data_IF_378642921250
#
_entry.id   IF_378642921250
#
_cell.length_a   1.000
_cell.length_b   1.000
_cell.length_c   1.000
_cell.angle_alpha   90.00
_cell.angle_beta   90.00
_cell.angle_gamma   90.00
#
_symmetry.space_group_name_H-M   'P 1'
#
loop_
_entity.id
_entity.type
_entity.pdbx_description
1 polymer ?
#
# COMPACT_ATOMS: atom_id res chain seq x y z
N UNK A 1 8.32 -20.02 20.55
CA UNK A 1 6.85 -20.52 19.74
C UNK A 1 7.02 -20.49 18.53
N UNK A 2 7.16 -21.33 17.17
CA UNK A 2 7.91 -21.83 16.25
C UNK A 2 7.12 -20.46 15.23
N UNK A 3 7.71 -20.05 14.50
CA UNK A 3 7.53 -19.19 13.30
C UNK A 3 6.60 -20.56 12.18
N UNK A 4 5.38 -20.00 12.33
CA UNK A 4 4.95 -20.88 11.53
C UNK A 4 4.14 -20.28 10.47
N UNK A 5 4.17 -20.34 9.35
CA UNK A 5 2.91 -20.06 8.30
C UNK A 5 2.13 -21.22 8.27
N UNK A 6 0.86 -20.42 9.05
CA UNK A 6 -0.40 -20.67 8.74
C UNK A 6 -1.30 -21.32 7.32
N UNK A 7 -1.39 -22.51 7.40
CA UNK A 7 -1.58 -22.69 6.04
C UNK A 7 -3.58 -23.02 6.34
N UNK A 8 -4.53 -22.39 5.33
CA UNK A 8 -5.90 -22.72 5.02
C UNK A 8 -6.62 -22.23 6.42
N UNK A 9 -6.33 -20.95 6.49
CA UNK A 9 -7.45 -20.05 7.27
C UNK A 9 -8.66 -19.52 6.49
N UNK A 10 -8.19 -19.55 5.59
CA UNK A 10 -9.50 -18.42 4.10
C UNK A 10 -9.79 -19.95 3.58
N UNK A 11 -11.55 -19.62 3.19
CA UNK A 11 -12.18 -20.59 2.24
C UNK A 11 -12.64 -19.33 0.96
N UNK A 12 -12.56 -19.23 -0.12
CA UNK A 12 -13.13 -18.80 -0.94
C UNK A 12 -14.53 -18.77 -1.25
N UNK A 13 -15.06 -17.68 -1.99
CA UNK A 13 -16.61 -18.20 -2.02
C UNK A 13 -16.51 -19.12 -3.49
N UNK A 14 -17.64 -20.22 -2.99
CA UNK A 14 -17.31 -20.77 -4.11
C UNK A 14 -17.57 -20.97 -5.76
N UNK A 15 -17.97 -19.47 -6.25
CA UNK A 15 -18.14 -19.05 -7.24
C UNK A 15 -17.00 -18.33 -7.64
N UNK A 16 -16.42 -17.75 -7.05
CA UNK A 16 -14.53 -17.32 -6.92
C UNK A 16 -13.59 -17.35 -6.82
N UNK A 17 -13.39 -18.97 -7.03
CA UNK A 17 -12.15 -20.05 -6.65
C UNK A 17 -10.76 -19.78 -7.34
N UNK A 18 -10.84 -18.98 -8.24
CA UNK A 18 -9.52 -18.57 -8.92
C UNK A 18 -8.57 -17.48 -8.54
N UNK A 19 -7.53 -17.09 -8.40
CA UNK A 19 -6.85 -15.92 -7.74
C UNK A 19 -7.11 -14.61 -8.50
N UNK A 20 -7.35 -14.41 -10.45
CA UNK A 20 -7.79 -13.48 -10.95
C UNK A 20 -9.38 -12.88 -10.92
N UNK A 21 -10.28 -13.99 -10.60
CA UNK A 21 -11.38 -13.58 -10.30
C UNK A 21 -12.21 -13.12 -8.85
N UNK A 22 -11.08 -13.07 -7.32
CA UNK A 22 -10.93 -12.56 -6.77
C UNK A 22 -10.43 -11.46 -6.82
N UNK A 23 -9.19 -10.86 -7.38
CA UNK A 23 -8.67 -9.59 -7.61
C UNK A 23 -9.27 -8.78 -8.21
N UNK A 24 -9.93 -8.87 -9.41
CA UNK A 24 -10.94 -8.29 -10.16
C UNK A 24 -12.19 -8.13 -9.79
N UNK A 25 -13.04 -9.06 -8.68
CA UNK A 25 -14.25 -8.97 -8.29
C UNK A 25 -14.12 -7.94 -7.10
N UNK A 26 -12.82 -7.87 -6.07
CA UNK A 26 -12.77 -6.89 -5.16
C UNK A 26 -12.72 -5.52 -5.94
N UNK A 27 -12.02 -5.12 -7.10
CA UNK A 27 -12.12 -3.49 -7.79
C UNK A 27 -13.72 -3.39 -8.10
N UNK A 28 -14.83 -4.51 -8.14
CA UNK A 28 -16.02 -3.63 -8.55
C UNK A 28 -16.97 -3.92 -6.79
N UNK A 29 -16.34 -4.06 -6.11
CA UNK A 29 -16.95 -4.31 -5.20
C UNK A 29 -17.53 -3.01 -4.75
N UNK A 30 -18.88 -2.68 -4.34
CA UNK A 30 -18.92 -1.10 -4.00
C UNK A 30 -19.32 -1.06 -2.78
N UNK A 31 -18.34 -0.21 -2.02
CA UNK A 31 -18.71 0.00 -0.28
C UNK A 31 -19.42 1.63 -0.54
N UNK A 32 -20.57 1.38 0.62
CA UNK A 32 -21.36 2.61 1.04
C UNK A 32 -20.03 3.88 1.47
N UNK A 33 -19.74 4.87 0.97
CA UNK A 33 -19.43 5.73 1.57
C UNK A 33 -19.20 6.65 2.48
N UNK A 34 -17.36 6.38 3.15
CA UNK A 34 -17.26 6.56 4.07
C UNK A 34 -16.95 8.44 4.46
N UNK A 35 -17.64 9.20 5.01
CA UNK A 35 -17.61 10.26 5.49
C UNK A 35 -15.50 10.55 5.89
N UNK A 36 -15.20 11.29 4.95
CA UNK A 36 -13.20 11.87 4.85
C UNK A 36 -13.28 12.85 5.35
N UNK A 37 -12.82 13.54 6.58
CA UNK A 37 -11.97 14.67 6.81
C UNK A 37 -10.65 14.37 5.81
N UNK A 38 -10.30 15.65 5.20
CA UNK A 38 -9.32 15.31 4.25
C UNK A 38 -8.35 16.45 5.13
N UNK A 39 -7.14 15.99 5.25
CA UNK A 39 -6.05 16.76 5.81
C UNK A 39 -4.53 16.66 5.37
N UNK A 40 -4.12 17.97 5.23
CA UNK A 40 -2.63 18.01 4.19
C UNK A 40 -1.87 18.72 4.91
N UNK A 41 -0.70 17.92 4.66
CA UNK A 41 0.68 17.39 5.58
C UNK A 41 1.22 17.80 4.39
N UNK A 42 2.51 19.12 4.67
CA UNK A 42 3.61 19.04 4.03
C UNK A 42 4.96 18.93 4.22
N UNK A 43 5.46 18.38 3.10
CA UNK A 43 6.62 17.96 3.40
C UNK A 43 7.72 18.34 3.79
N UNK A 44 9.22 18.00 3.77
CA UNK A 44 10.35 18.95 4.05
C UNK A 44 11.15 19.12 2.60
N UNK A 45 10.19 18.67 1.55
CA UNK A 45 10.97 18.78 0.63
C UNK A 45 9.85 19.97 -0.61
N UNK A 46 8.83 20.82 0.21
CA UNK A 46 8.32 21.55 -0.09
C UNK A 46 6.71 21.20 -0.96
N UNK A 47 6.71 19.38 -0.96
CA UNK A 47 5.45 18.49 -1.68
C UNK A 47 4.64 18.64 -0.62
N UNK A 48 3.32 17.57 -0.81
CA UNK A 48 2.78 17.47 0.27
C UNK A 48 1.88 16.44 0.28
N UNK A 49 1.49 15.49 0.79
CA UNK A 49 0.28 14.11 1.11
C UNK A 49 -1.15 14.67 1.70
N UNK A 50 -1.74 14.28 0.91
CA UNK A 50 -2.94 14.50 1.47
C UNK A 50 -3.55 13.28 2.31
N UNK A 51 -4.03 13.26 4.02
CA UNK A 51 -4.19 11.97 4.80
C UNK A 51 -5.87 12.12 4.83
N UNK A 52 -6.70 10.94 4.55
CA UNK A 52 -8.10 10.93 5.06
C UNK A 52 -8.69 10.82 6.31
N UNK A 53 -8.89 11.19 7.16
CA UNK A 53 -9.64 10.56 7.98
C UNK A 53 -11.13 9.90 8.38
N UNK A 54 -11.34 9.06 8.37
CA UNK A 54 -12.90 8.32 8.87
C UNK A 54 -13.34 8.63 9.84
N UNK A 55 -13.58 9.53 10.10
CA UNK A 55 -14.75 10.11 11.65
C UNK A 55 -15.89 9.32 11.40
N UNK A 56 -16.24 8.60 12.82
CA UNK A 56 -16.81 8.21 13.31
C UNK A 56 -18.54 8.37 13.28
N UNK A 57 -19.16 8.29 12.16
CA UNK A 57 -20.48 8.97 11.58
C UNK A 57 -21.68 8.81 13.40
N UNK A 58 -21.48 7.92 14.27
CA UNK A 58 -22.37 7.71 15.55
C UNK A 58 -21.98 9.33 16.63
N UNK A 59 -22.61 10.26 16.28
CA UNK A 59 -22.55 11.31 17.40
C UNK A 59 -22.44 11.18 18.74
N UNK A 60 -22.95 9.14 19.12
CA UNK A 60 -23.43 9.20 20.05
C UNK A 60 -22.36 8.34 21.04
N UNK A 61 -21.39 8.49 20.43
CA UNK A 61 -19.81 7.67 20.77
C UNK A 61 -18.44 8.61 20.77
N UNK A 62 -19.15 9.59 21.20
CA UNK A 62 -17.76 10.82 20.60
C UNK A 62 -16.78 10.81 21.91
N UNK A 63 -17.29 9.74 22.77
CA UNK A 63 -15.56 9.01 23.03
C UNK A 63 -14.98 7.89 22.69
N UNK A 64 -14.78 8.39 21.91
CA UNK A 64 -13.41 7.56 21.23
C UNK A 64 -12.25 7.72 22.40
N UNK A 65 -12.33 6.87 23.65
CA UNK A 65 -11.01 7.09 24.10
C UNK A 65 -9.69 7.43 24.03
N UNK A 66 -9.28 8.29 24.68
CA UNK A 66 -8.08 8.84 24.25
C UNK A 66 -7.36 7.37 24.39
N UNK A 67 -6.16 7.62 23.82
CA UNK A 67 -5.63 5.82 23.74
C UNK A 67 -5.92 4.78 23.55
N UNK A 68 -6.93 4.74 22.48
CA UNK A 68 -7.80 3.19 21.55
C UNK A 68 -6.39 3.11 20.32
N UNK A 69 -5.98 4.35 19.78
CA UNK A 69 -4.96 4.13 18.79
C UNK A 69 -5.56 4.67 17.58
N UNK A 70 -4.29 5.08 16.45
CA UNK A 70 -5.01 5.18 15.15
C UNK A 70 -4.08 3.95 13.92
N UNK A 71 -5.18 3.82 13.73
CA UNK A 71 -4.71 2.91 12.37
C UNK A 71 -4.33 3.54 11.07
N UNK A 72 -3.24 3.84 11.22
CA UNK A 72 -2.71 4.32 9.54
C UNK A 72 -3.17 3.27 7.84
N UNK A 73 -3.33 3.60 7.07
CA UNK A 73 -3.59 2.61 5.60
C UNK A 73 -3.27 3.11 4.79
N UNK A 74 -2.36 2.49 4.15
CA UNK A 74 -1.57 2.97 3.00
C UNK A 74 -2.16 1.91 1.91
N UNK A 75 -2.52 2.52 0.74
CA UNK A 75 -2.91 1.73 -0.98
C UNK A 75 -1.55 1.68 -1.44
N UNK A 76 -2.34 0.50 -2.06
CA UNK A 76 -1.47 -0.01 -3.30
C UNK A 76 -1.17 0.55 -4.43
N UNK A 77 -0.13 0.27 -5.59
CA UNK A 77 -0.01 0.87 -6.72
C UNK A 77 -1.53 1.50 -7.23
N UNK A 78 -1.66 2.71 -7.84
CA UNK A 78 -2.55 3.77 -8.63
C UNK A 78 -3.98 3.23 -7.73
N UNK A 79 -3.63 3.60 -6.82
CA UNK A 79 -4.98 3.15 -5.49
C UNK A 79 -4.78 4.73 -4.64
N UNK A 80 -5.91 5.41 -3.87
CA UNK A 80 -5.89 6.00 -2.81
C UNK A 80 -6.85 6.03 -2.07
N UNK A 81 -7.26 6.73 -0.75
CA UNK A 81 -7.80 6.71 0.48
C UNK A 81 -9.67 5.99 -0.04
N UNK A 82 -9.94 6.23 -1.21
CA UNK A 82 -11.11 6.00 -1.79
C UNK A 82 -11.13 4.43 -2.44
N UNK A 83 -9.67 3.98 -2.54
CA UNK A 83 -9.99 2.56 -3.11
C UNK A 83 -11.03 1.40 -2.37
N UNK A 84 -11.31 0.61 -2.62
CA UNK A 84 -12.51 -0.46 -2.31
C UNK A 84 -12.29 -1.58 -1.03
N UNK A 85 -10.78 -1.59 -0.87
CA UNK A 85 -10.32 -2.17 0.11
C UNK A 85 -9.64 -1.43 1.54
N UNK A 86 -9.53 0.09 1.01
CA UNK A 86 -9.24 1.21 1.97
C UNK A 86 -10.41 1.21 2.95
N UNK A 87 -11.56 1.96 2.00
CA UNK A 87 -13.26 2.03 2.39
C UNK A 87 -13.69 0.83 3.42
N UNK A 88 -13.75 -0.28 2.71
CA UNK A 88 -13.97 -1.48 3.56
C UNK A 88 -13.44 -1.64 5.54
N UNK A 89 -11.67 -1.25 5.15
CA UNK A 89 -11.48 -1.52 6.27
C UNK A 89 -11.70 -0.40 7.26
N UNK A 90 -12.16 0.90 7.14
CA UNK A 90 -12.13 2.05 7.60
C UNK A 90 -13.35 2.09 8.04
N UNK A 91 -14.49 1.15 7.58
CA UNK A 91 -15.70 1.39 7.57
C UNK A 91 -15.64 0.16 8.94
N UNK A 92 -14.96 -0.87 8.64
CA UNK A 92 -15.10 -1.81 9.85
C UNK A 92 -14.33 -1.43 11.45
N UNK A 93 -13.15 -0.52 11.04
CA UNK A 93 -12.42 -0.06 12.04
C UNK A 93 -13.29 0.67 12.92
N UNK A 94 -14.21 1.72 12.40
CA UNK A 94 -15.25 2.82 12.58
C UNK A 94 -16.35 1.80 13.69
N UNK A 95 -16.84 0.91 12.74
CA UNK A 95 -17.35 -0.27 13.67
C UNK A 95 -17.42 -0.45 14.89
N UNK A 96 -16.24 -0.99 14.67
CA UNK A 96 -15.37 -1.21 16.37
C UNK A 96 -14.83 -0.13 16.94
N UNK A 97 -15.62 1.37 17.27
CA UNK A 97 -15.02 2.64 17.62
C UNK A 97 -13.28 2.89 17.35
N UNK A 98 -12.65 2.45 16.58
CA UNK A 98 -11.37 2.79 16.53
C UNK A 98 -11.23 4.12 15.34
N UNK A 99 -9.93 5.18 15.28
CA UNK A 99 -9.68 5.74 14.71
C UNK A 99 -8.53 5.36 13.39
N UNK A 100 -9.67 5.62 11.88
CA UNK A 100 -8.43 5.54 11.16
C UNK A 100 -8.06 6.42 10.37
N UNK A 101 -6.90 6.43 9.39
CA UNK A 101 -6.58 7.38 8.50
C UNK A 101 -6.05 6.70 7.39
N UNK A 102 -6.67 7.08 5.89
CA UNK A 102 -5.96 6.28 4.93
C UNK A 102 -4.83 7.45 4.34
N UNK A 103 -3.61 7.31 4.18
CA UNK A 103 -2.57 7.80 3.63
C UNK A 103 -2.58 8.08 1.51
N UNK A 104 -2.96 9.05 1.35
CA UNK A 104 -3.09 9.00 -0.49
C UNK A 104 -1.59 9.81 -1.01
N UNK A 105 -0.89 8.26 -1.59
CA UNK A 105 0.43 8.61 -1.62
C UNK A 105 0.76 10.41 -2.60
N UNK A 106 1.76 10.90 -3.21
CA UNK A 106 1.85 11.99 -4.12
C UNK A 106 1.19 11.81 -5.21
N UNK A 107 0.40 12.75 -5.11
CA UNK A 107 -0.63 12.90 -6.50
C UNK A 107 -1.51 12.02 -6.69
N UNK A 108 -2.15 11.26 -5.44
CA UNK A 108 -3.24 10.22 -5.46
C UNK A 108 -4.60 10.66 -4.86
N UNK A 109 -4.70 12.15 -4.44
CA UNK A 109 -5.25 12.70 -3.46
C UNK A 109 -6.93 12.86 -4.32
N UNK A 110 -6.32 13.03 -5.69
CA UNK A 110 -7.15 13.81 -6.44
C UNK A 110 -6.76 15.40 -6.67
N UNK A 111 -5.78 15.42 -6.61
CA UNK A 111 -4.70 16.68 -6.42
C UNK A 111 -3.18 16.25 -6.73
N UNK A 112 -2.58 16.99 -7.82
CA UNK A 112 -1.81 16.78 -8.40
C UNK A 112 -0.95 17.04 -7.77
N UNK A 113 0.46 16.82 -7.43
CA UNK A 113 1.94 17.56 -6.01
C UNK A 113 2.12 18.77 -7.26
N UNK A 114 3.58 18.87 -5.82
CA UNK A 114 4.08 20.08 -6.75
C UNK A 114 5.21 19.53 -7.34
N UNK A 115 5.90 18.45 -6.80
CA UNK A 115 7.27 18.07 -6.95
C UNK A 115 6.59 17.54 -8.62
N UNK A 116 8.37 17.21 -9.21
CA UNK A 116 7.88 15.69 -11.02
C UNK A 116 8.00 14.42 -10.08
N UNK A 117 8.93 14.39 -8.82
CA UNK A 117 8.84 13.44 -8.56
C UNK A 117 7.42 12.68 -7.51
N UNK A 118 7.35 11.57 -7.85
CA UNK A 118 6.08 10.82 -7.50
C UNK A 118 6.34 10.19 -6.36
N UNK A 119 5.41 9.56 -6.06
CA UNK A 119 5.42 7.70 -5.32
C UNK A 119 5.97 6.98 -5.84
N UNK A 120 6.47 5.74 -5.27
CA UNK A 120 7.22 4.32 -5.91
C UNK A 120 7.41 3.72 -4.38
N UNK A 121 7.39 2.36 -4.67
CA UNK A 121 7.28 1.23 -4.16
C UNK A 121 8.14 0.73 -2.64
N UNK A 122 8.81 2.06 -2.26
CA UNK A 122 10.61 2.15 -1.23
C UNK A 122 10.01 3.45 -1.13
N UNK A 123 8.76 4.19 -1.20
CA UNK A 123 9.46 5.75 -0.06
C UNK A 123 8.63 5.98 0.88
N UNK A 124 9.81 4.99 2.00
CA UNK A 124 9.30 4.75 3.13
C UNK A 124 9.89 6.44 3.84
N UNK A 125 10.40 7.19 3.05
CA UNK A 125 10.90 8.45 3.73
C UNK A 125 9.26 9.37 3.95
N UNK A 126 8.68 9.38 2.59
CA UNK A 126 7.03 10.04 2.85
C UNK A 126 6.60 9.36 4.22
N UNK A 127 6.18 7.39 4.43
CA UNK A 127 5.45 7.07 5.60
C UNK A 127 6.17 7.81 6.67
N UNK A 128 7.69 7.97 6.79
CA UNK A 128 8.07 8.29 8.16
C UNK A 128 7.44 9.91 8.39
N UNK A 129 7.54 10.76 7.48
CA UNK A 129 7.25 12.48 7.61
C UNK A 129 5.79 12.32 7.80
N UNK A 130 4.64 11.21 7.20
CA UNK A 130 2.99 11.21 7.54
C UNK A 130 3.42 10.62 9.16
N UNK A 131 3.87 9.77 9.51
CA UNK A 131 3.97 8.90 11.30
C UNK A 131 4.88 10.43 12.17
N UNK A 132 5.60 11.08 11.80
CA UNK A 132 6.08 11.87 12.44
C UNK A 132 5.07 13.47 12.58
N UNK A 133 4.60 13.73 11.99
CA UNK A 133 3.36 14.38 11.89
C UNK A 133 2.45 14.16 13.09
N UNK A 134 1.91 12.69 12.55
CA UNK A 134 0.33 12.13 13.30
C UNK A 134 1.32 12.24 14.77
N UNK A 135 2.56 11.45 14.64
CA UNK A 135 2.79 11.05 16.37
C UNK A 135 3.59 12.57 16.80
N UNK A 136 3.45 13.50 16.54
CA UNK A 136 3.95 15.01 17.11
C UNK A 136 2.38 15.84 16.98
N UNK A 137 1.12 15.27 16.50
CA UNK A 137 -0.50 15.82 16.50
C UNK A 137 -0.80 14.56 17.33
N UNK A 138 -0.30 13.72 17.71
CA UNK A 138 -1.16 12.71 18.80
C UNK A 138 -0.11 12.24 19.75
N UNK A 139 0.58 12.41 20.91
CA UNK A 139 2.11 12.23 21.40
C UNK A 139 1.35 11.16 22.42
N UNK A 140 0.13 10.95 22.37
CA UNK A 140 -0.28 9.67 23.91
C UNK A 140 -0.64 8.70 22.87
N UNK A 141 -1.07 9.11 21.56
CA UNK A 141 -1.91 7.63 20.78
C UNK A 141 -0.84 6.65 20.58
N UNK A 142 -1.06 5.82 20.40
CA UNK A 142 -0.90 4.15 19.39
C UNK A 142 -0.84 4.35 18.12
N UNK A 143 -0.02 3.52 17.61
CA UNK A 143 -0.10 3.94 16.37
C UNK A 143 0.13 2.27 15.43
N UNK A 144 -1.18 1.85 14.00
CA UNK A 144 -0.97 0.49 13.83
C UNK A 144 -0.66 0.99 12.51
N UNK A 145 -0.16 -0.16 12.15
CA UNK A 145 -0.28 0.20 10.00
C UNK A 145 -0.68 -0.96 9.23
N UNK A 146 -1.33 -0.49 8.19
CA UNK A 146 -1.77 -1.39 7.12
C UNK A 146 -1.60 -1.03 6.14
N UNK A 147 -0.54 -2.15 5.40
CA UNK A 147 -0.24 -1.96 4.02
C UNK A 147 -0.71 -2.72 3.11
N UNK A 148 -1.47 -2.47 1.60
CA UNK A 148 -1.63 -3.09 0.59
C UNK A 148 -0.96 -3.07 -0.18
N UNK A 149 -0.32 -4.18 -1.23
CA UNK A 149 0.42 -4.29 -1.99
C UNK A 149 1.76 -3.49 -2.18
N UNK A 150 1.96 -2.58 -2.90
CA UNK A 150 2.64 -1.50 -3.43
C UNK A 150 3.28 -0.78 -1.68
N UNK A 151 1.88 -0.62 -1.21
CA UNK A 151 1.78 -0.13 0.38
C UNK A 151 2.20 -0.81 1.27
N UNK A 152 1.98 -2.20 1.24
CA UNK A 152 2.46 -3.07 1.90
C UNK A 152 3.87 -2.67 2.12
N UNK A 153 4.58 -3.20 0.42
CA UNK A 153 5.87 -3.39 0.54
C UNK A 153 6.97 -1.76 0.93
N UNK A 154 6.33 -0.99 0.90
CA UNK A 154 6.26 0.47 2.03
C UNK A 154 6.44 0.66 3.29
N UNK A 155 5.36 -0.20 4.00
CA UNK A 155 5.09 -0.59 4.65
C UNK A 155 6.28 -1.23 5.59
N UNK A 156 6.84 -2.24 5.26
CA UNK A 156 7.79 -3.40 5.58
C UNK A 156 9.09 -2.95 5.44
N UNK A 157 9.25 -2.12 4.67
CA UNK A 157 10.88 -1.56 4.65
C UNK A 157 10.64 -0.23 5.70
N UNK A 158 9.92 0.34 5.65
CA UNK A 158 9.91 1.63 6.66
C UNK A 158 10.21 0.78 7.77
N UNK A 159 9.63 0.04 8.22
CA UNK A 159 9.62 -1.06 9.45
C UNK A 159 10.89 -1.51 9.64
N UNK A 160 11.42 -2.18 8.83
CA UNK A 160 12.61 -3.04 8.78
C UNK A 160 13.98 -1.65 8.89
N UNK A 161 13.64 -0.47 8.48
CA UNK A 161 14.53 0.03 8.17
C UNK A 161 15.38 0.88 9.74
N UNK A 162 13.81 1.20 10.39
CA UNK A 162 13.78 2.18 11.69
C UNK A 162 14.67 0.99 12.68
N UNK A 163 14.59 1.73 13.78
CA UNK A 163 14.56 1.92 15.06
C UNK A 163 13.48 1.81 15.76
N UNK A 164 13.10 0.31 16.60
CA UNK A 164 11.40 0.63 17.31
C UNK A 164 11.62 1.83 17.94
N UNK A 165 10.07 2.06 17.92
CA UNK A 165 9.00 2.97 18.14
C UNK A 165 7.70 2.59 18.76
N UNK A 166 8.21 2.17 20.40
CA UNK A 166 7.07 2.02 20.84
C UNK A 166 5.79 2.22 21.07
N UNK A 167 5.57 3.76 20.38
CA UNK A 167 4.16 3.83 19.39
C UNK A 167 3.22 2.78 18.23
N UNK A 168 4.35 2.29 17.87
CA UNK A 168 4.27 1.70 17.05
C UNK A 168 3.86 0.08 17.46
N UNK A 169 2.35 -0.35 17.80
CA UNK A 169 2.42 -1.76 18.53
C UNK A 169 2.33 -2.11 17.40
N UNK A 170 1.10 -2.31 16.32
CA UNK A 170 0.93 -3.37 15.22
C UNK A 170 0.88 -3.36 13.92
N UNK A 171 1.27 -4.00 13.07
CA UNK A 171 1.50 -4.12 11.80
C UNK A 171 0.51 -5.09 10.89
N UNK A 172 0.28 -4.87 9.67
CA UNK A 172 -0.24 -5.87 8.51
C UNK A 172 -0.32 -5.51 7.22
N UNK A 173 0.41 -6.22 6.46
CA UNK A 173 0.69 -6.29 5.28
C UNK A 173 0.22 -7.53 4.56
N UNK A 174 0.02 -7.03 3.51
CA UNK A 174 -1.35 -7.50 2.66
C UNK A 174 -1.19 -7.96 1.19
N UNK A 175 -1.08 -8.97 0.56
CA UNK A 175 -0.33 -9.24 -1.00
C UNK A 175 0.46 -8.38 -1.34
N UNK A 176 1.65 -8.36 -0.66
CA UNK A 176 2.77 -7.48 -0.49
C UNK A 176 3.85 -8.31 -1.92
N UNK A 177 4.37 -7.60 -2.54
CA UNK A 177 5.66 -7.59 -3.79
C UNK A 177 7.12 -7.59 -3.26
N UNK A 178 7.29 -8.32 -2.07
CA UNK A 178 8.49 -9.23 -1.49
C UNK A 178 9.90 -8.62 -2.32
N UNK A 179 9.71 -9.00 -3.32
CA UNK A 179 10.46 -9.14 -4.39
C UNK A 179 9.74 -8.33 -5.70
N UNK A 180 10.39 -6.93 -6.00
CA UNK A 180 9.71 -5.74 -6.88
C UNK A 180 10.47 -6.75 -8.65
N UNK A 181 11.40 -7.17 -8.68
CA UNK A 181 11.91 -7.27 -9.95
C UNK A 181 11.04 -9.32 -10.17
N UNK A 182 10.54 -10.14 -9.36
CA UNK A 182 9.95 -11.09 -9.93
C UNK A 182 8.63 -10.73 -10.04
N UNK A 183 8.12 -9.79 -9.36
CA UNK A 183 6.47 -9.35 -9.21
C UNK A 183 6.70 -8.61 -10.83
N UNK A 184 7.48 -7.84 -11.41
CA UNK A 184 7.76 -6.80 -12.71
C UNK A 184 7.99 -7.94 -13.67
N UNK A 185 7.92 -9.11 -13.80
CA UNK A 185 8.60 -10.14 -14.61
C UNK A 185 7.32 -11.16 -14.71
N UNK A 186 6.48 -11.32 -13.49
CA UNK A 186 5.01 -12.31 -13.67
C UNK A 186 4.19 -11.15 -14.28
N UNK A 187 4.50 -9.67 -14.58
CA UNK A 187 3.12 -9.15 -15.06
C UNK A 187 3.65 -9.61 -16.52
N UNK A 188 4.68 -10.18 -17.08
CA UNK A 188 4.95 -9.95 -18.04
C UNK A 188 4.33 -11.13 -19.11
N UNK A 189 3.41 -11.88 -18.08
CA UNK A 189 3.60 -13.70 -18.10
C UNK A 189 1.70 -13.96 -18.65
N UNK A 190 1.08 -14.92 -19.06
CA UNK A 190 -0.12 -15.60 -19.19
C UNK A 190 -1.12 -14.01 -19.12
N UNK A 191 -2.17 -13.94 -18.28
CA UNK A 191 -3.19 -13.42 -18.17
C UNK A 191 -2.70 -12.07 -17.44
N UNK A 192 -1.69 -12.31 -16.31
CA UNK A 192 -0.98 -10.92 -15.61
C UNK A 192 -0.55 -9.93 -16.51
N UNK A 193 -0.47 -10.22 -17.79
CA UNK A 193 0.18 -9.04 -18.53
C UNK A 193 -1.36 -8.06 -18.95
N UNK A 194 -2.18 -8.38 -18.51
CA UNK A 194 -3.35 -7.17 -18.30
C UNK A 194 -3.22 -6.58 -17.47
N UNK A 195 -3.04 -6.87 -16.05
CA UNK A 195 -2.43 -6.15 -15.17
C UNK A 195 -1.55 -5.28 -15.11
N UNK A 196 -0.30 -5.35 -15.69
CA UNK A 196 0.77 -5.27 -16.14
C UNK A 196 0.46 -3.64 -17.20
N UNK A 197 -0.35 -4.46 -18.37
CA UNK A 197 -0.54 -2.89 -19.46
C UNK A 197 -1.57 -2.32 -18.63
N UNK A 198 -2.44 -2.58 -17.59
CA UNK A 198 -3.37 -1.21 -16.87
C UNK A 198 -2.36 -0.41 -16.16
N UNK A 199 -1.31 -1.20 -15.76
CA UNK A 199 -0.39 -0.32 -14.41
C UNK A 199 0.09 0.40 -15.08
N UNK A 200 1.03 0.62 -16.65
CA UNK A 200 1.98 1.21 -17.54
C UNK A 200 1.22 2.18 -18.39
N UNK A 201 -0.38 1.88 -18.70
CA UNK A 201 -1.65 2.96 -19.11
C UNK A 201 -2.03 3.56 -17.93
N UNK A 202 -2.29 3.59 -16.87
CA UNK A 202 -2.54 4.63 -15.86
C UNK A 202 -0.92 5.13 -15.54
N UNK A 203 0.48 4.54 -14.98
CA UNK A 203 1.39 5.22 -14.36
C UNK A 203 1.25 6.25 -15.74
N UNK A 204 1.84 6.29 -17.04
CA UNK A 204 1.72 7.08 -17.85
C UNK A 204 1.17 8.08 -18.11
N UNK A 205 -0.27 8.52 -18.12
CA UNK A 205 -1.43 8.85 -18.16
C UNK A 205 -1.24 10.10 -16.91
N UNK A 206 -1.09 9.19 -15.50
CA UNK A 206 -0.57 10.08 -14.62
C UNK A 206 0.41 11.53 -14.33
N UNK A 207 1.76 10.66 -15.47
CA UNK A 207 2.47 12.04 -15.82
C UNK A 207 2.46 12.51 -16.67
N UNK A 208 1.55 12.37 -17.68
CA UNK A 208 1.31 13.36 -19.26
C UNK A 208 0.32 14.28 -18.11
N UNK A 209 -0.87 13.54 -17.23
CA UNK A 209 -1.74 14.68 -16.87
C UNK A 209 -0.65 15.45 -15.76
N UNK A 210 0.17 15.48 -14.98
CA UNK A 210 1.37 16.12 -13.98
C UNK A 210 1.88 16.79 -15.20
N UNK A 211 2.24 16.59 -16.02
CA UNK A 211 3.04 17.57 -16.86
C UNK A 211 1.74 18.63 -17.85
N UNK A 212 0.69 18.55 -17.58
CA UNK A 212 -0.06 19.36 -18.26
C UNK A 212 -0.75 20.22 -17.21
N UNK A 213 -0.68 19.69 -16.08
CA UNK A 213 -0.61 20.76 -14.43
C UNK A 213 0.03 21.82 -14.73
N UNK A 214 1.28 20.96 -14.60
CA UNK A 214 2.49 21.97 -13.96
C UNK A 214 2.82 23.00 -15.20
N UNK A 215 2.37 22.75 -16.44
CA UNK A 215 2.41 23.66 -17.58
C UNK A 215 1.21 24.85 -17.22
N UNK A 216 0.50 24.16 -16.99
CA UNK A 216 -1.15 25.44 -16.25
C UNK A 216 -0.58 26.35 -14.89
N UNK A 217 -0.35 25.82 -13.93
CA UNK A 217 0.48 26.00 -12.62
C UNK A 217 1.84 27.45 -12.88
N UNK A 218 2.49 27.15 -14.07
CA UNK A 218 4.01 27.76 -14.12
C UNK A 218 5.09 26.99 -13.77
N UNK A 219 4.81 25.88 -13.54
CA UNK A 219 6.04 25.19 -12.92
C UNK A 219 6.69 24.75 -13.72
N UNK A 220 7.48 25.87 -14.54
CA UNK A 220 8.31 25.49 -15.77
C UNK A 220 9.73 24.52 -15.19
N UNK A 221 10.35 24.63 -14.34
CA UNK A 221 11.59 23.47 -13.47
C UNK A 221 10.93 22.25 -13.32
N UNK A 222 9.76 21.84 -12.89
CA UNK A 222 9.13 20.81 -12.80
C UNK A 222 8.38 19.93 -14.32
N UNK A 223 7.86 20.48 -14.75
CA UNK A 223 7.73 20.50 -16.02
C UNK A 223 8.29 20.26 -16.80
N UNK A 224 9.73 20.34 -16.79
CA UNK A 224 11.68 20.25 -17.71
C UNK A 224 11.67 18.88 -17.14
N UNK A 225 11.99 19.04 -15.82
CA UNK A 225 12.06 17.84 -15.32
C UNK A 225 11.21 16.25 -15.70
N UNK A 226 9.92 16.66 -16.17
CA UNK A 226 9.32 15.02 -16.91
C UNK A 226 9.78 15.20 -18.38
N UNK A 227 9.41 16.28 -18.77
CA UNK A 227 9.63 16.71 -20.70
C UNK A 227 10.92 16.14 -20.92
N UNK A 228 11.81 16.10 -20.00
CA UNK A 228 13.62 15.23 -20.21
C UNK A 228 13.12 13.92 -20.25
N UNK A 229 12.25 12.94 -19.58
CA UNK A 229 12.27 11.81 -19.58
C UNK A 229 12.14 10.58 -20.47
N UNK A 230 11.73 11.74 -22.02
CA UNK A 230 11.76 10.88 -23.19
C UNK A 230 10.26 10.67 -23.79
N UNK A 231 10.37 9.79 -24.87
CA UNK A 231 9.00 9.21 -25.53
C UNK A 231 8.28 8.04 -24.58
N UNK A 232 7.30 8.47 -23.48
CA UNK A 232 6.69 8.09 -22.87
C UNK A 232 6.15 6.86 -23.27
N UNK A 233 5.76 6.85 -24.73
CA UNK A 233 4.75 6.38 -25.63
C UNK A 233 5.15 4.83 -26.11
N UNK A 234 6.72 4.82 -25.79
CA UNK A 234 7.35 3.47 -25.83
C UNK A 234 7.18 2.80 -24.83
N UNK A 235 7.20 3.09 -23.73
CA UNK A 235 6.92 1.91 -22.61
C UNK A 235 6.08 1.20 -22.82
N UNK A 236 6.02 -0.16 -22.46
CA UNK A 236 5.29 -1.26 -22.61
C UNK A 236 5.42 -1.95 -21.61
N UNK A 237 6.64 -1.85 -20.46
CA UNK A 237 6.27 -2.75 -19.19
C UNK A 237 6.33 -1.95 -17.95
N UNK A 238 6.35 -2.61 -16.55
CA UNK A 238 6.51 -1.43 -15.47
C UNK A 238 8.37 -1.42 -15.08
N UNK A 239 9.03 -2.67 -15.93
CA UNK A 239 10.64 -2.14 -16.10
C UNK A 239 10.89 -0.87 -16.41
N UNK A 240 10.78 -1.01 -17.42
CA UNK A 240 10.54 -0.13 -18.90
C UNK A 240 10.32 1.61 -18.31
N UNK A 241 9.04 1.29 -17.12
CA UNK A 241 8.22 2.79 -16.93
C UNK A 241 9.56 3.19 -15.41
N UNK A 242 10.16 2.09 -14.80
CA UNK A 242 10.91 2.35 -13.39
C UNK A 242 12.28 2.57 -14.23
N UNK A 243 13.07 2.21 -15.20
CA UNK A 243 14.14 2.44 -16.25
C UNK A 243 14.02 4.01 -16.49
N UNK A 244 12.32 4.11 -17.46
CA UNK A 244 12.82 5.70 -18.07
C UNK A 244 12.36 7.14 -16.86
N UNK A 245 11.15 6.39 -15.99
CA UNK A 245 10.43 7.45 -15.31
C UNK A 245 10.97 7.31 -13.36
N UNK A 246 10.99 5.70 -13.06
CA UNK A 246 11.17 6.50 -11.52
C UNK A 246 12.40 5.95 -11.32
N UNK A 247 13.44 5.57 -11.72
CA UNK A 247 14.83 5.80 -11.16
C UNK A 247 15.61 7.19 -11.69
N UNK A 248 15.04 7.88 -12.40
CA UNK A 248 15.85 9.28 -12.74
C UNK A 248 15.12 10.02 -11.97
N UNK A 249 13.69 10.53 -11.13
CA UNK A 249 12.83 10.99 -10.71
C UNK A 249 13.45 10.52 -9.45
N UNK A 250 14.08 9.65 -8.62
CA UNK A 250 14.25 9.43 -7.65
C UNK A 250 15.56 8.74 -7.45
N UNK A 251 16.62 9.12 -8.15
CA UNK A 251 18.53 8.90 -7.99
C UNK A 251 18.76 7.78 -8.05
N UNK A 252 17.89 6.69 -8.49
CA UNK A 252 18.45 4.98 -8.85
C UNK A 252 19.21 5.26 -10.29
N UNK A 253 20.39 4.35 -10.30
CA UNK A 253 20.74 4.01 -11.34
C UNK A 253 19.82 3.61 -12.46
N UNK A 254 18.91 2.65 -12.51
CA UNK A 254 18.02 2.00 -13.40
C UNK A 254 16.88 1.06 -12.54
N UNK A 255 16.02 0.85 -13.07
CA UNK A 255 15.33 -0.38 -12.36
C UNK A 255 16.00 -1.32 -11.65
N UNK A 256 16.79 -1.71 -11.67
CA UNK A 256 17.48 -3.02 -11.23
C UNK A 256 18.03 -2.50 -9.79
N UNK A 257 18.51 -1.32 -9.63
CA UNK A 257 18.98 -1.09 -8.67
C UNK A 257 18.06 -0.29 -7.90
N UNK A 258 16.50 0.67 -8.21
CA UNK A 258 15.41 0.90 -7.77
C UNK A 258 14.92 -0.62 -6.74
N UNK A 259 15.03 -1.99 -7.98
CA UNK A 259 14.11 -3.02 -7.09
C UNK A 259 14.81 -3.58 -6.41
N UNK A 260 16.48 -3.54 -5.93
CA UNK A 260 17.55 -4.32 -5.49
C UNK A 260 17.44 -3.40 -3.85
N UNK A 261 17.21 -2.20 -3.90
CA UNK A 261 17.36 -1.35 -3.15
C UNK A 261 15.54 -0.87 -2.25
N UNK A 262 15.00 -1.38 -3.59
CA UNK A 262 13.22 -1.27 -2.56
C UNK A 262 12.39 -2.54 -2.12
N UNK A 263 12.96 -3.46 -2.42
CA UNK A 263 12.36 -4.43 -2.04
C UNK A 263 12.39 -4.92 -1.10
N UNK A 264 11.01 -5.68 0.10
CA UNK A 264 11.38 -5.16 1.35
C UNK A 264 11.45 -6.74 2.05
N UNK A 265 11.78 -7.64 1.04
CA UNK A 265 12.52 -8.72 1.49
C UNK A 265 13.21 -8.56 2.32
N UNK A 266 14.21 -8.00 1.96
CA UNK A 266 15.69 -7.66 2.81
C UNK A 266 15.50 -7.11 4.07
N UNK A 267 14.13 -6.62 4.48
CA UNK A 267 13.88 -5.97 5.26
C UNK A 267 13.59 -6.65 6.66
N UNK A 268 12.77 -8.01 6.46
CA UNK A 268 11.88 -8.11 7.35
C UNK A 268 12.74 -9.14 8.55
N UNK A 269 13.91 -9.30 8.51
CA UNK A 269 14.60 -9.74 9.68
C UNK A 269 14.73 -8.96 10.79
N UNK A 270 15.06 -7.88 10.06
CA UNK A 270 15.14 -6.68 11.14
C UNK A 270 13.92 -6.15 12.18
N UNK A 271 12.30 -6.83 11.45
CA UNK A 271 10.84 -6.37 11.73
C UNK A 271 10.78 -6.08 12.83
N UNK A 272 11.01 -5.39 14.19
CA UNK A 272 10.65 -5.59 15.57
C UNK A 272 9.05 -5.52 16.20
N UNK A 273 8.20 -5.08 15.06
CA UNK A 273 7.33 -4.87 15.24
C UNK A 273 5.82 -5.71 15.25
N UNK A 274 5.09 -6.06 15.67
CA UNK A 274 3.80 -7.85 15.79
C UNK A 274 3.47 -6.96 14.78
N UNK A 275 3.70 -8.00 13.53
CA UNK A 275 3.78 -7.78 11.98
C UNK A 275 2.82 -8.91 11.47
N UNK A 276 1.69 -8.88 11.08
CA UNK A 276 0.96 -10.33 10.18
C UNK A 276 1.07 -9.65 9.03
N UNK A 277 1.22 -10.72 7.87
CA UNK A 277 1.88 -10.66 6.83
C UNK A 277 0.63 -11.67 6.28
N UNK A 278 -0.12 -11.39 4.73
CA UNK A 278 -1.33 -11.83 5.08
C UNK A 278 -1.26 -11.84 3.20
N UNK A 279 -0.74 -13.10 2.76
CA UNK A 279 -0.57 -13.81 1.37
C UNK A 279 -1.91 -14.57 0.59
N UNK A 280 -1.85 -14.72 -0.78
CA UNK A 280 -2.36 -16.05 -1.21
C UNK A 280 -1.07 -16.54 -2.52
N UNK A 281 -1.40 -18.23 -2.29
CA UNK A 281 -0.37 -18.82 -3.06
C UNK A 281 -1.00 -18.37 -4.59
N UNK A 282 -1.91 -18.07 -4.81
CA UNK A 282 -2.94 -17.93 -6.54
C UNK A 282 -2.47 -15.93 -6.62
N UNK A 283 -1.87 -15.70 -6.41
CA UNK A 283 -2.44 -14.15 -6.58
C UNK A 283 -1.56 -13.98 -7.47
N UNK A 284 -2.07 -13.29 -8.52
CA UNK A 284 -1.74 -13.51 -10.19
C UNK A 284 -0.71 -12.28 -10.70
N UNK A 285 -0.03 -11.22 -9.34
CA UNK A 285 0.62 -10.49 -9.40
C UNK A 285 2.35 -10.62 -8.69
N UNK A 286 2.00 -11.27 -7.39
CA UNK A 286 2.77 -12.07 -6.99
C UNK A 286 3.14 -13.52 -7.18
N UNK A 287 4.13 -13.80 -7.68
CA UNK A 287 4.34 -15.29 -7.79
C UNK A 287 4.94 -15.42 -6.40
N UNK A 288 5.13 -16.96 -6.51
CA UNK A 288 5.30 -18.14 -5.59
C UNK A 288 6.92 -17.65 -5.37
N UNK A 289 7.49 -17.64 -6.96
CA UNK A 289 9.04 -17.29 -6.06
C UNK A 289 9.75 -15.97 -5.28
N UNK A 290 8.66 -15.42 -5.27
CA UNK A 290 8.77 -13.83 -4.98
C UNK A 290 8.32 -13.67 -3.51
N UNK A 291 7.82 -14.78 -2.48
CA UNK A 291 7.61 -15.08 -1.29
C UNK A 291 8.71 -15.36 -0.11
N UNK A 292 8.83 -14.63 0.26
CA UNK A 292 9.77 -14.99 1.78
C UNK A 292 9.61 -16.04 2.33
N UNK A 293 11.44 -16.74 2.60
CA UNK A 293 10.68 -18.17 3.37
C UNK A 293 10.86 -17.75 5.06
N UNK A 294 10.04 -18.85 5.57
CA UNK A 294 10.41 -18.61 7.00
C UNK A 294 10.98 -18.38 7.75
N UNK A 295 12.77 -18.65 7.56
CA UNK A 295 14.19 -18.14 8.18
C UNK A 295 13.98 -16.63 7.92
N UNK A 296 13.45 -16.09 6.84
CA UNK A 296 14.00 -15.05 6.44
C UNK A 296 12.96 -13.65 7.18
N UNK A 297 12.03 -14.52 7.94
CA UNK A 297 10.96 -13.30 8.94
C UNK A 297 11.65 -13.28 10.54
N UNK A 298 11.59 -11.96 10.84
CA UNK A 298 11.80 -11.66 12.04
C UNK A 298 11.15 -12.64 13.48
N UNK A 299 11.11 -12.77 14.76
CA UNK A 299 10.65 -13.26 15.77
C UNK A 299 9.06 -12.74 15.63
N UNK A 300 8.94 -11.32 15.26
CA UNK A 300 7.94 -10.03 15.35
C UNK A 300 6.77 -10.61 14.36
N UNK A 301 7.40 -11.23 13.33
CA UNK A 301 7.12 -11.25 11.94
C UNK A 301 6.34 -12.46 11.73
N UNK A 302 4.94 -12.82 11.51
CA UNK A 302 4.29 -13.56 11.45
C UNK A 302 3.05 -13.78 9.41
N UNK A 303 3.99 -14.86 9.11
CA UNK A 303 3.08 -14.86 7.27
C UNK A 303 1.94 -16.01 7.53
N UNK A 304 0.52 -15.39 7.52
CA UNK A 304 -0.48 -16.39 6.92
C UNK A 304 -0.36 -16.75 5.49
N UNK A 305 0.04 -17.87 4.69
CA UNK A 305 -0.31 -17.97 3.19
C UNK A 305 -1.26 -18.74 2.80
N UNK A 306 -2.40 -18.55 2.53
CA UNK A 306 -4.07 -19.10 2.08
C UNK A 306 -3.27 -19.72 0.85
N UNK A 307 -3.82 -20.85 0.57
CA UNK A 307 -3.92 -21.56 -1.22
C UNK A 307 -4.28 -20.32 -1.92
N UNK A 308 -5.50 -20.06 -1.57
CA UNK A 308 -6.34 -18.73 -2.80
C UNK A 308 -6.92 -18.06 -1.89
N UNK A 309 -6.87 -16.66 -2.59
CA UNK A 309 -7.15 -15.27 -2.49
C UNK A 309 -7.48 -14.08 -3.22
N UNK A 310 -6.39 -14.22 -4.44
CA UNK A 310 -6.20 -13.67 -5.69
C UNK A 310 -4.68 -12.21 -4.75
N UNK A 311 -4.92 -11.40 -5.53
CA UNK A 311 -4.60 -9.95 -4.73
C UNK A 311 -5.24 -9.40 -4.24
N UNK A 312 -5.56 -8.82 -2.99
CA UNK A 312 -6.14 -8.21 -2.27
C UNK A 312 -7.48 -8.69 -2.09
N UNK A 313 -7.81 -9.83 -2.91
CA UNK A 313 -9.06 -10.57 -2.86
C UNK A 313 -9.75 -10.80 -1.44
N UNK A 314 -9.75 -12.05 -1.49
CA UNK A 314 -10.37 -12.69 -0.08
C UNK A 314 -11.29 -12.93 0.19
N UNK A 315 -12.46 -13.12 -1.04
CA UNK A 315 -13.97 -13.06 -0.95
C UNK A 315 -13.97 -14.16 -0.56
N UNK A 316 -14.43 -14.59 0.84
CA UNK A 316 -14.96 -15.69 1.14
C UNK A 316 -16.68 -15.86 0.65
N UNK A 317 -17.37 -15.26 0.22
CA UNK A 317 -19.10 -15.55 -0.03
C UNK A 317 -20.22 -15.19 1.17
N UNK A 318 -18.96 -15.39 2.48
CA UNK A 318 -19.68 -14.59 3.61
C UNK A 318 -20.06 -13.40 3.73
N UNK A 319 -21.26 -13.01 4.42
CA UNK A 319 -21.28 -11.14 4.57
C UNK A 319 -20.18 -10.58 5.43
N UNK A 320 -19.73 -11.43 6.03
CA UNK A 320 -18.24 -10.85 6.10
C UNK A 320 -17.43 -10.80 5.40
N UNK A 321 -16.65 -9.77 5.46
CA UNK A 321 -15.13 -9.40 4.44
C UNK A 321 -14.10 -10.30 5.23
N UNK A 322 -14.08 -11.72 4.94
CA UNK A 322 -12.64 -12.16 5.69
C UNK A 322 -11.30 -11.52 5.94
N UNK A 323 -11.45 -10.60 4.89
CA UNK A 323 -9.62 -9.97 4.95
C UNK A 323 -9.77 -9.08 6.01
N UNK A 324 -11.34 -8.18 5.94
CA UNK A 324 -10.88 -6.94 7.14
C UNK A 324 -10.95 -7.16 8.35
N UNK A 325 -11.62 -8.15 8.44
CA UNK A 325 -12.02 -9.22 9.81
C UNK A 325 -10.97 -9.69 9.72
N UNK A 326 -9.97 -10.58 9.66
CA UNK A 326 -8.67 -11.00 10.05
C UNK A 326 -7.47 -10.09 10.30
N UNK A 327 -7.74 -8.93 9.20
CA UNK A 327 -6.98 -7.32 9.88
C UNK A 327 -7.22 -7.18 10.66
N UNK A 328 -8.79 -6.86 11.16
CA UNK A 328 -8.94 -6.25 12.87
C UNK A 328 -9.06 -6.95 13.62
N UNK A 329 -9.18 -7.99 13.64
CA UNK A 329 -8.63 -9.40 14.75
C UNK A 329 -7.48 -9.40 15.51
N UNK A 330 -6.53 -8.92 14.28
CA UNK A 330 -4.87 -8.87 14.73
C UNK A 330 -4.84 -7.47 15.16
N UNK A 331 -5.14 -6.45 14.76
CA UNK A 331 -4.90 -5.12 14.94
C UNK A 331 -5.62 -4.94 16.85
N UNK A 332 -6.72 -5.40 16.94
CA UNK A 332 -7.52 -5.35 18.29
C UNK A 332 -7.08 -6.35 19.44
N UNK A 333 -6.43 -7.33 18.88
CA UNK A 333 -5.90 -8.71 20.06
C UNK A 333 -4.72 -7.80 21.27
#
# INVERSE_FOLDING_TARGET
MTNGTFEDVFKPAWWLPEGHTQTLWRKFANFDEVYHRRERLDLYDGDFIDIDWCENMSASNLSAEIGSGITVIIHGLCGCSSSPYVVALQKRLAGHGKRSVAINFRGCSGEINNLARAYHSGVSEDLNEVFTSLSAAYPDEKFMFVGYSLGANVLLKWLGEKKRDDRITKAVAVSTPFQLDECSKAMLRGPSRLYGSYFVNRLRNDVIGKMDDFQKRGLQEQYDTLANLGDLGRIKSLKEFDDLVTAPLHGFENADDYYKKCSSAQFLENIDTDTLLIQSKNDPLIPASALPSASSLSASVQMELTSKGGHVGFISGNKENWLEKRITDHLIA
#
